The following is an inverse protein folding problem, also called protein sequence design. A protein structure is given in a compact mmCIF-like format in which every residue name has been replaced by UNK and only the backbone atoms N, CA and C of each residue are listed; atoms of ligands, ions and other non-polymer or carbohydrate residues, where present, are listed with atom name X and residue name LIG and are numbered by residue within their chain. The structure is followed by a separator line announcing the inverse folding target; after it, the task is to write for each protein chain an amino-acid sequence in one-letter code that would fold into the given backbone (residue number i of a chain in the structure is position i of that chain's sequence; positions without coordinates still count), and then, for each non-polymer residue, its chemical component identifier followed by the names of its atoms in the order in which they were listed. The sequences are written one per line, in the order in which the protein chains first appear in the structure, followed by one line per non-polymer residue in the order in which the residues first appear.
data_IF_149232837515
#
_entry.id   IF_149232837515
#
_cell.length_a   1.000
_cell.length_b   1.000
_cell.length_c   1.000
_cell.angle_alpha   90.00
_cell.angle_beta   90.00
_cell.angle_gamma   90.00
#
_symmetry.space_group_name_H-M   'P 1'
#
loop_
_entity.id
_entity.type
_entity.pdbx_description
1 polymer ?
#
# COMPACT_ATOMS: atom_id res chain seq x y z
N UNK A 1 11.45 19.25 -18.87
CA UNK A 1 10.33 18.66 -17.36
C UNK A 1 10.05 17.20 -17.23
N UNK A 2 10.68 17.39 -16.21
CA UNK A 2 10.43 15.56 -15.97
C UNK A 2 9.07 15.93 -14.68
N UNK A 3 8.20 15.05 -15.63
CA UNK A 3 6.94 14.30 -14.78
C UNK A 3 7.39 13.47 -13.78
N UNK A 4 7.18 13.79 -13.03
CA UNK A 4 8.31 12.61 -11.54
C UNK A 4 7.26 11.61 -11.55
N UNK A 5 7.30 10.36 -11.90
CA UNK A 5 6.23 9.23 -11.64
C UNK A 5 6.45 8.77 -10.41
N UNK A 6 5.47 8.80 -9.59
CA UNK A 6 5.69 8.88 -7.95
C UNK A 6 5.49 6.63 -7.70
N UNK A 7 6.76 6.37 -7.62
CA UNK A 7 6.62 4.82 -7.49
C UNK A 7 6.23 4.74 -5.63
N UNK A 8 5.71 3.41 -5.70
CA UNK A 8 5.15 2.77 -4.58
C UNK A 8 5.96 1.84 -3.86
N UNK A 9 6.36 1.34 -2.98
CA UNK A 9 7.35 0.39 -2.02
C UNK A 9 6.79 -0.55 -2.17
N UNK A 10 7.27 -1.82 -2.16
CA UNK A 10 6.14 -2.98 -1.22
C UNK A 10 7.05 -3.45 -0.16
N UNK A 11 8.54 -2.99 0.06
CA UNK A 11 8.93 -3.52 0.74
C UNK A 11 9.05 -3.34 2.28
N UNK A 12 8.14 -1.91 2.65
CA UNK A 12 8.09 -1.26 4.22
C UNK A 12 6.02 -1.30 4.16
N UNK A 13 5.78 -0.88 2.54
CA UNK A 13 3.94 -0.18 2.82
C UNK A 13 3.68 -1.53 2.93
N UNK A 14 1.92 -1.29 3.03
CA UNK A 14 1.34 -2.72 3.10
C UNK A 14 0.98 -2.64 1.73
N UNK A 15 0.57 -3.80 1.34
CA UNK A 15 -0.06 -3.98 0.19
C UNK A 15 -1.40 -3.29 -0.09
N UNK A 16 -2.26 -3.08 0.88
CA UNK A 16 -3.53 -2.01 0.71
C UNK A 16 -2.93 -0.63 0.73
N UNK A 17 -1.61 -0.04 1.77
CA UNK A 17 -1.35 1.25 1.39
C UNK A 17 -0.99 1.54 -0.43
N UNK A 18 -0.09 0.65 -0.68
CA UNK A 18 0.34 0.63 -2.35
C UNK A 18 -1.00 0.35 -3.36
N UNK A 19 -2.01 -0.16 -2.87
CA UNK A 19 -2.84 -0.19 -3.60
C UNK A 19 -4.12 1.32 -3.35
N UNK A 20 -4.36 1.62 -2.31
CA UNK A 20 -4.57 3.04 -1.63
C UNK A 20 -4.09 4.45 -2.92
N UNK A 21 -2.48 4.45 -2.82
CA UNK A 21 -1.59 5.59 -3.67
C UNK A 21 -1.85 5.25 -4.88
N UNK A 22 -1.97 4.16 -5.19
CA UNK A 22 -2.14 3.92 -6.74
C UNK A 22 -3.23 4.63 -7.63
N UNK A 23 -4.39 4.09 -6.61
CA UNK A 23 -5.90 4.78 -7.00
C UNK A 23 -5.38 6.64 -6.40
N UNK A 24 -4.87 6.70 -6.00
CA UNK A 24 -4.66 8.31 -5.71
C UNK A 24 -4.09 8.91 -7.00
N UNK A 25 -2.87 8.39 -6.97
CA UNK A 25 -2.14 8.69 -8.06
C UNK A 25 -2.64 9.17 -9.59
N UNK A 26 -3.55 7.78 -9.96
CA UNK A 26 -4.55 7.63 -10.91
C UNK A 26 -5.37 8.75 -11.47
N UNK A 27 -6.25 8.90 -9.61
CA UNK A 27 -6.81 10.06 -9.73
C UNK A 27 -6.49 11.28 -10.37
N UNK A 28 -5.13 11.48 -9.27
CA UNK A 28 -4.82 13.02 -9.29
C UNK A 28 -4.23 12.97 -11.06
N UNK A 29 -3.84 12.02 -11.84
CA UNK A 29 -3.34 12.21 -13.42
C UNK A 29 -4.41 12.55 -14.00
N UNK A 30 -5.77 12.39 -13.90
CA UNK A 30 -6.80 12.31 -15.00
C UNK A 30 -7.75 13.72 -13.96
N UNK A 31 -7.79 14.37 -12.95
CA UNK A 31 -8.69 14.96 -12.08
C UNK A 31 -9.24 16.69 -13.29
N UNK A 32 -8.47 16.40 -14.63
CA UNK A 32 -8.45 17.49 -15.34
C UNK A 32 -9.90 17.61 -16.97
N UNK A 33 -9.86 16.19 -16.85
CA UNK A 33 -10.53 15.59 -17.72
C UNK A 33 -11.75 15.43 -17.50
N UNK A 34 -12.57 15.53 -18.47
CA UNK A 34 -14.45 15.35 -18.10
C UNK A 34 -14.95 14.00 -18.50
N UNK A 35 -13.52 13.03 -18.48
CA UNK A 35 -13.93 11.85 -18.58
C UNK A 35 -14.39 10.82 -18.17
N UNK A 36 -15.35 9.66 -18.14
CA UNK A 36 -16.06 8.58 -17.37
C UNK A 36 -14.79 7.46 -17.25
N UNK A 37 -14.31 7.64 -15.91
CA UNK A 37 -13.21 6.55 -15.57
C UNK A 37 -13.56 5.22 -14.62
N UNK A 38 -13.75 4.64 -15.46
CA UNK A 38 -13.51 2.70 -14.63
C UNK A 38 -12.38 2.68 -13.68
N UNK A 39 -12.35 2.46 -12.35
CA UNK A 39 -11.05 1.68 -11.66
C UNK A 39 -12.05 0.17 -10.99
N UNK A 40 -10.84 -0.77 -11.83
CA UNK A 40 -10.68 -1.91 -11.26
C UNK A 40 -10.09 -2.42 -10.04
N UNK A 41 -10.10 -2.98 -9.29
CA UNK A 41 -9.21 -3.08 -7.93
C UNK A 41 -9.75 -4.55 -7.37
N UNK A 42 -9.03 -4.96 -7.50
CA UNK A 42 -8.98 -6.89 -6.61
C UNK A 42 -9.33 -6.58 -5.08
N UNK A 43 -8.70 -5.44 -4.44
CA UNK A 43 -8.80 -5.43 -3.25
C UNK A 43 -9.85 -4.80 -2.38
N UNK A 44 -10.49 -6.18 -1.50
CA UNK A 44 -12.00 -5.90 -0.97
C UNK A 44 -11.66 -4.88 0.04
N UNK A 45 -10.95 -5.28 1.03
CA UNK A 45 -10.08 -4.49 1.97
C UNK A 45 -10.09 -2.85 1.99
N UNK A 46 -10.17 -2.65 0.76
CA UNK A 46 -9.62 -1.15 0.06
C UNK A 46 -11.37 -0.70 0.18
N UNK A 47 -12.24 -1.36 -0.42
CA UNK A 47 -13.50 -1.07 -0.77
C UNK A 47 -14.08 -0.86 0.61
N UNK A 48 -13.75 -2.02 1.36
CA UNK A 48 -14.64 -1.38 2.67
C UNK A 48 -13.98 -0.82 3.50
N UNK A 49 -12.88 -0.56 3.28
CA UNK A 49 -12.22 0.56 4.07
C UNK A 49 -12.81 2.10 3.79
N UNK A 50 -13.18 2.08 2.47
CA UNK A 50 -13.40 3.22 1.68
C UNK A 50 -15.42 3.70 1.94
N UNK A 51 -15.94 2.27 2.28
CA UNK A 51 -17.15 2.78 2.91
C UNK A 51 -17.61 2.99 4.30
N UNK A 52 -16.10 2.54 5.11
CA UNK A 52 -16.53 3.08 6.24
C UNK A 52 -15.31 3.68 7.10
N UNK A 53 -15.10 4.77 6.36
CA UNK A 53 -14.33 5.91 6.26
C UNK A 53 -14.40 6.41 8.14
N UNK A 54 -13.69 7.02 8.88
CA UNK A 54 -13.79 7.12 10.57
C UNK A 54 -12.65 8.03 10.64
N UNK A 55 -12.48 8.90 11.11
CA UNK A 55 -11.15 9.89 11.93
C UNK A 55 -10.21 8.92 12.69
N UNK A 56 -10.10 7.51 12.90
CA UNK A 56 -9.51 6.06 12.77
C UNK A 56 -8.90 5.36 11.98
N UNK A 57 -9.19 5.82 10.63
CA UNK A 57 -9.07 5.03 9.74
C UNK A 57 -7.43 5.80 9.61
N UNK A 58 -6.61 4.54 8.69
CA UNK A 58 -5.05 4.85 8.24
C UNK A 58 -5.19 6.29 7.57
N UNK A 59 -4.41 7.29 7.35
CA UNK A 59 -3.89 8.60 6.82
C UNK A 59 -4.24 8.17 5.33
N UNK A 60 -4.21 7.09 4.76
CA UNK A 60 -4.18 7.15 3.36
C UNK A 60 -5.42 7.16 3.08
N UNK A 61 -6.20 6.31 3.67
CA UNK A 61 -7.80 6.06 3.13
C UNK A 61 -8.38 7.02 3.42
N UNK A 62 -8.16 8.56 4.71
CA UNK A 62 -8.70 9.56 4.78
C UNK A 62 -8.28 10.70 3.66
N UNK A 63 -6.87 10.19 2.93
CA UNK A 63 -6.51 11.63 1.49
C UNK A 63 -7.15 10.93 0.69
N UNK A 64 -7.36 9.70 0.29
CA UNK A 64 -8.46 9.28 -0.69
C UNK A 64 -9.47 9.35 -0.97
N UNK A 65 -10.35 9.60 0.38
CA UNK A 65 -11.50 10.17 1.18
C UNK A 65 -12.07 11.52 0.17
N UNK A 66 -10.52 12.30 0.74
CA UNK A 66 -10.94 13.76 0.55
C UNK A 66 -10.75 14.01 -1.02
N UNK A 67 -9.61 13.19 -1.40
CA UNK A 67 -9.37 13.49 -3.30
C UNK A 67 -10.69 13.34 -3.55
N UNK A 68 -11.87 11.94 -2.81
CA UNK A 68 -12.27 11.88 -4.31
C UNK A 68 -13.42 12.55 -3.86
N UNK A 69 -14.17 12.93 -2.91
CA UNK A 69 -14.99 14.14 -2.29
C UNK A 69 -14.93 15.30 -3.57
N UNK A 70 -13.59 15.60 -2.86
CA UNK A 70 -13.13 17.20 -3.66
C UNK A 70 -13.15 16.80 -5.73
N UNK A 71 -13.29 15.66 -6.08
CA UNK A 71 -13.21 15.69 -7.01
C UNK A 71 -14.22 15.58 -7.88
N UNK A 72 -15.22 14.99 -7.19
CA UNK A 72 -17.38 14.85 -7.45
C UNK A 72 -17.27 16.16 -7.58
N UNK A 73 -17.00 17.25 -7.09
CA UNK A 73 -17.32 18.76 -7.62
C UNK A 73 -16.85 19.03 -8.55
N UNK A 74 -15.81 18.47 -9.28
CA UNK A 74 -14.96 18.73 -10.27
C UNK A 74 -15.23 18.11 -11.53
N UNK A 75 -16.87 17.32 -12.15
CA UNK A 75 -17.24 16.78 -13.10
C UNK A 75 -16.37 15.58 -13.65
N UNK A 76 -15.27 15.00 -12.58
CA UNK A 76 -14.86 13.73 -12.86
C UNK A 76 -16.00 12.41 -12.59
N UNK A 77 -16.51 11.97 -13.27
CA UNK A 77 -16.87 10.57 -13.34
C UNK A 77 -15.93 9.50 -13.05
N UNK A 78 -16.51 8.72 -11.90
CA UNK A 78 -16.12 7.62 -11.64
C UNK A 78 -16.19 6.27 -11.13
N UNK A 79 -16.40 5.08 -11.64
CA UNK A 79 -16.79 4.00 -10.94
C UNK A 79 -15.56 2.95 -10.31
N UNK A 80 -15.37 2.81 -9.11
CA UNK A 80 -14.91 1.47 -8.66
C UNK A 80 -15.51 0.16 -8.55
N UNK A 81 -14.89 -0.58 -9.51
CA UNK A 81 -15.73 -2.04 -9.48
C UNK A 81 -14.47 -3.01 -8.74
N UNK A 82 -14.97 -3.67 -8.16
CA UNK A 82 -13.65 -5.16 -7.42
C UNK A 82 -14.11 -6.07 -8.27
N UNK A 83 -12.96 -6.56 -8.51
CA UNK A 83 -12.69 -8.22 -9.82
C UNK A 83 -11.91 -9.14 -8.76
N UNK A 84 -12.43 -10.64 -8.88
CA UNK A 84 -11.72 -11.65 -8.54
C UNK A 84 -10.02 -11.43 -9.12
N UNK A 85 -9.12 -11.06 -7.92
CA UNK A 85 -7.55 -11.14 -8.16
C UNK A 85 -7.55 -12.56 -9.39
N UNK A 86 -6.95 -12.31 -10.28
CA UNK A 86 -6.01 -13.45 -11.13
C UNK A 86 -7.13 -14.68 -11.85
N UNK A 87 -7.53 -13.68 -12.52
CA UNK A 87 -8.81 -14.58 -13.51
C UNK A 87 -9.11 -14.30 -14.65
N UNK A 88 -8.28 -14.08 -15.35
CA UNK A 88 -7.87 -13.70 -16.75
C UNK A 88 -8.13 -12.31 -17.43
N UNK A 89 -8.20 -11.49 -16.67
CA UNK A 89 -9.06 -9.75 -17.23
C UNK A 89 -7.61 -9.64 -17.67
N UNK A 90 -7.58 -9.44 -18.62
CA UNK A 90 -6.19 -8.92 -19.46
C UNK A 90 -5.75 -7.76 -19.00
N UNK A 91 -6.51 -6.26 -18.82
CA UNK A 91 -6.00 -5.27 -18.33
C UNK A 91 -5.93 -5.24 -16.60
N UNK A 92 -6.13 -5.88 -16.02
CA UNK A 92 -6.22 -6.05 -14.86
C UNK A 92 -4.46 -6.80 -14.79
N UNK A 93 -4.73 -8.07 -15.31
CA UNK A 93 -3.68 -8.61 -15.22
C UNK A 93 -1.97 -8.11 -15.83
N UNK A 94 -2.75 -7.17 -17.00
CA UNK A 94 -1.40 -5.96 -17.48
C UNK A 94 -0.92 -5.07 -16.60
N UNK A 95 -1.94 -4.41 -16.03
CA UNK A 95 -1.77 -3.99 -14.48
C UNK A 95 -0.52 -4.20 -13.72
N UNK A 96 -0.82 -5.73 -13.18
CA UNK A 96 0.09 -6.55 -12.30
C UNK A 96 0.87 -6.61 -13.00
N UNK A 97 1.03 -7.41 -13.90
CA UNK A 97 2.74 -7.22 -14.57
C UNK A 97 2.95 -6.30 -15.00
N UNK A 98 3.22 -5.01 -14.98
CA UNK A 98 3.89 -3.21 -15.17
C UNK A 98 4.04 -3.23 -13.32
N UNK A 99 3.00 -3.46 -12.69
CA UNK A 99 3.62 -3.08 -10.46
C UNK A 99 4.68 -4.16 -10.13
N UNK A 100 4.69 -5.47 -11.13
CA UNK A 100 5.62 -6.22 -10.59
C UNK A 100 6.99 -6.30 -11.83
N UNK A 101 6.98 -6.03 -12.69
CA UNK A 101 8.20 -5.46 -13.62
C UNK A 101 9.18 -4.16 -13.11
N UNK A 102 8.25 -3.49 -12.47
CA UNK A 102 9.32 -2.54 -12.05
C UNK A 102 10.38 -2.72 -10.79
N UNK A 103 11.82 -3.56 -11.22
CA UNK A 103 12.30 -3.86 -10.36
C UNK A 103 13.58 -2.75 -9.82
N UNK A 104 13.66 -3.23 -8.53
CA UNK A 104 15.14 -2.72 -7.83
C UNK A 104 15.90 -1.47 -8.32
N UNK A 105 16.31 -1.08 -9.71
CA UNK A 105 17.37 -0.36 -9.88
C UNK A 105 17.14 0.86 -9.88
N UNK A 106 16.43 1.62 -9.12
CA UNK A 106 16.09 3.10 -9.26
C UNK A 106 15.83 4.35 -8.29
N UNK A 107 16.58 4.81 -8.06
CA UNK A 107 17.20 5.95 -7.12
C UNK A 107 16.05 7.58 -6.99
N UNK A 108 14.86 6.99 -6.67
CA UNK A 108 14.69 8.45 -6.19
C UNK A 108 12.96 8.36 -5.71
N UNK A 109 12.74 9.20 -4.30
CA UNK A 109 11.75 9.09 -3.69
C UNK A 109 10.52 8.47 -3.27
N UNK A 110 10.48 7.81 -2.37
CA UNK A 110 10.26 6.64 -1.59
C UNK A 110 8.72 7.42 -0.95
N UNK A 111 7.60 6.99 -1.06
CA UNK A 111 6.78 7.41 -0.15
C UNK A 111 6.35 6.47 0.64
N UNK A 112 6.21 6.63 1.74
CA UNK A 112 6.10 5.51 3.24
C UNK A 112 5.05 6.04 4.03
N UNK A 113 4.10 5.50 4.54
CA UNK A 113 2.84 6.03 5.27
C UNK A 113 3.71 5.57 6.81
N UNK A 114 3.58 6.35 7.27
CA UNK A 114 3.89 6.53 8.68
C UNK A 114 3.87 5.36 9.39
N UNK A 115 2.20 4.84 9.13
CA UNK A 115 1.43 3.73 9.55
C UNK A 115 2.45 2.56 9.17
N UNK A 116 2.74 2.16 8.25
CA UNK A 116 3.55 0.96 7.47
C UNK A 116 4.68 1.14 8.12
N UNK A 117 5.27 2.65 8.77
CA UNK A 117 6.69 2.69 8.98
C UNK A 117 6.69 1.92 10.45
N UNK A 118 6.03 2.76 11.10
CA UNK A 118 5.46 2.01 13.11
C UNK A 118 5.75 0.66 12.87
N UNK A 119 4.73 -0.18 12.15
CA UNK A 119 4.79 -1.08 11.79
C UNK A 119 6.49 -2.51 11.37
N UNK A 120 7.17 -1.70 10.51
CA UNK A 120 8.11 -2.48 9.99
C UNK A 120 9.20 -1.71 11.08
N UNK A 121 9.13 -0.83 11.84
CA UNK A 121 10.36 -0.36 13.59
C UNK A 121 9.89 -1.60 14.24
N UNK A 122 8.43 -1.58 14.66
CA UNK A 122 8.13 -2.77 15.66
C UNK A 122 8.13 -3.77 15.61
N UNK A 123 8.43 -4.62 14.30
CA UNK A 123 9.07 -5.63 13.71
C UNK A 123 10.08 -6.01 13.81
N UNK A 124 11.03 -5.17 13.59
CA UNK A 124 12.24 -5.07 13.61
C UNK A 124 13.36 -5.48 14.90
N UNK A 125 12.17 -4.47 15.97
CA UNK A 125 12.52 -4.68 17.05
C UNK A 125 11.95 -5.93 17.94
N UNK A 126 11.22 -6.43 17.60
CA UNK A 126 10.16 -7.61 18.22
C UNK A 126 11.65 -8.80 17.94
N UNK A 127 11.46 -8.65 16.45
CA UNK A 127 12.85 -9.70 15.93
C UNK A 127 14.17 -9.82 16.16
N UNK A 128 14.92 -8.60 16.71
CA UNK A 128 16.18 -8.73 17.70
C UNK A 128 15.77 -9.10 19.11
N UNK A 129 14.21 -8.78 20.05
CA UNK A 129 14.17 -9.21 21.44
C UNK A 129 13.84 -11.04 21.24
N UNK A 130 13.82 -11.21 20.20
CA UNK A 130 12.98 -12.79 19.92
C UNK A 130 14.84 -13.18 19.63
N UNK A 131 15.32 -12.85 19.31
CA UNK A 131 17.06 -13.34 18.69
C UNK A 131 17.45 -13.29 20.19
N UNK A 132 17.88 -12.32 20.45
CA UNK A 132 18.43 -11.93 22.38
C UNK A 132 17.83 -13.27 23.36
N UNK A 133 16.33 -13.27 23.23
CA UNK A 133 16.07 -14.38 23.76
C UNK A 133 16.22 -15.38 23.47
N UNK A 134 16.21 -16.32 22.35
CA UNK A 134 16.67 -16.84 21.81
C UNK A 134 18.27 -17.64 22.35
N UNK A 135 19.22 -16.62 22.39
CA UNK A 135 19.93 -17.03 22.98
C UNK A 135 20.35 -16.75 24.27
N UNK A 136 20.01 -15.78 25.04
CA UNK A 136 19.79 -16.70 26.36
C UNK A 136 19.28 -17.77 27.15
N UNK A 137 18.62 -17.87 26.66
CA UNK A 137 17.51 -19.25 26.93
C UNK A 137 19.07 -20.33 26.57
N UNK A 138 19.85 -20.55 25.11
CA UNK A 138 20.82 -21.31 24.96
C UNK A 138 22.23 -21.00 26.33
N UNK A 139 22.21 -20.30 26.11
CA UNK A 139 23.66 -19.95 27.40
C UNK A 139 22.56 -20.50 28.49
N UNK A 140 21.50 -20.31 28.97
CA UNK A 140 20.87 -20.70 30.01
C UNK A 140 21.07 -22.44 30.09
N UNK A 141 20.52 -22.52 29.42
CA UNK A 141 20.25 -24.28 28.90
C UNK A 141 21.85 -24.74 29.34
N UNK A 142 22.71 -24.37 28.40
CA UNK A 142 24.28 -24.76 28.54
C UNK A 142 24.93 -24.34 29.96
N UNK A 143 24.47 -23.72 30.43
CA UNK A 143 25.06 -23.52 32.27
C UNK A 143 24.55 -24.79 32.64
N UNK A 144 23.31 -25.13 32.54
CA UNK A 144 22.59 -25.99 33.23
C UNK A 144 23.55 -27.58 33.11
N UNK A 145 24.12 -27.90 32.37
CA UNK A 145 24.78 -29.30 31.92
C UNK A 145 26.61 -28.71 31.89
N UNK A 146 26.87 -27.93 32.01
CA UNK A 146 28.21 -27.65 33.21
C UNK A 146 28.73 -27.79 34.75
N UNK A 147 27.39 -28.31 35.34
CA UNK A 147 27.63 -28.62 36.99
C UNK A 147 27.50 -29.71 36.76
#
# INVERSE_FOLDING_TARGET
MQKGAMRLIPNVNSTFTVECLAIIMAIKLHLKDNNYYIILTDSRSFLESLKSVTHKSPSVILELHTILRSTLNHSLSMTLIWVPGHRGIAPHEAADRLAKSVNENTEKWQIVAAEDLIVAIKRSIMAKRKTAGKYANIFKTLKIWIQ
#
